data_IF_371619982089
#
_entry.id   IF_371619982089
#
_cell.length_a   1.000
_cell.length_b   1.000
_cell.length_c   1.000
_cell.angle_alpha   90.00
_cell.angle_beta   90.00
_cell.angle_gamma   90.00
#
_symmetry.space_group_name_H-M   'P 1'
#
loop_
_entity.id
_entity.type
_entity.pdbx_description
1 polymer ?
#
# COMPACT_ATOMS: atom_id res chain seq x y z
N UNK A 1 -41.82 -12.41 3.85
CA UNK A 1 -41.12 -11.54 2.34
C UNK A 1 -39.93 -10.68 3.72
N UNK A 2 -39.28 -10.94 2.53
CA UNK A 2 -37.49 -9.78 3.23
C UNK A 2 -36.63 -10.58 2.26
N UNK A 3 -36.62 -9.82 1.35
CA UNK A 3 -35.05 -10.16 0.38
C UNK A 3 -34.37 -9.44 0.74
N UNK A 4 -33.45 -10.17 1.11
CA UNK A 4 -31.82 -10.25 1.55
C UNK A 4 -30.77 -10.08 -0.19
N UNK A 5 -30.93 -9.13 -0.23
CA UNK A 5 -29.87 -8.30 -1.32
C UNK A 5 -28.45 -9.22 -1.30
N UNK A 6 -28.59 -10.15 -2.37
CA UNK A 6 -27.08 -10.17 -1.92
C UNK A 6 -26.45 -9.94 -3.28
N UNK A 7 -26.21 -8.18 -2.68
CA UNK A 7 -24.88 -7.82 -3.23
C UNK A 7 -23.63 -8.80 -4.00
N UNK A 8 -24.26 -8.57 -5.76
CA UNK A 8 -23.42 -9.79 -6.06
C UNK A 8 -22.02 -9.18 -6.53
N UNK A 9 -20.90 -10.12 -5.96
CA UNK A 9 -19.76 -9.94 -6.15
C UNK A 9 -19.21 -10.20 -7.42
N UNK A 10 -19.30 -8.45 -7.54
CA UNK A 10 -18.52 -7.60 -9.17
C UNK A 10 -17.01 -7.66 -9.12
N UNK A 11 -16.59 -8.48 -7.79
CA UNK A 11 -15.15 -8.76 -7.90
C UNK A 11 -14.00 -9.57 -8.77
N UNK A 12 -15.06 -10.46 -9.96
CA UNK A 12 -14.75 -11.66 -10.23
C UNK A 12 -13.85 -11.42 -11.74
N UNK A 13 -12.80 -10.50 -11.59
CA UNK A 13 -11.85 -9.88 -12.81
C UNK A 13 -11.28 -8.22 -12.32
N UNK A 14 -11.15 -8.12 -11.77
CA UNK A 14 -10.60 -6.86 -10.56
C UNK A 14 -9.21 -6.95 -9.76
N UNK A 15 -7.84 -7.99 -10.49
CA UNK A 15 -6.97 -7.92 -9.70
C UNK A 15 -5.73 -7.43 -10.20
N UNK A 16 -4.72 -6.78 -9.51
CA UNK A 16 -3.82 -6.42 -9.74
C UNK A 16 -2.35 -7.06 -9.21
N UNK A 17 -1.43 -6.70 -10.07
CA UNK A 17 0.00 -7.35 -9.23
C UNK A 17 0.74 -6.30 -9.15
N UNK A 18 1.81 -6.38 -7.63
CA UNK A 18 2.71 -5.46 -7.86
C UNK A 18 3.48 -4.84 -8.82
N UNK A 19 4.18 -5.55 -9.89
CA UNK A 19 4.97 -5.54 -10.85
C UNK A 19 4.15 -4.12 -11.91
N UNK A 20 2.33 -3.86 -11.68
CA UNK A 20 2.04 -2.77 -12.35
C UNK A 20 2.27 -1.81 -12.00
N UNK A 21 2.38 -1.83 -10.96
CA UNK A 21 2.68 -0.41 -9.69
C UNK A 21 4.28 -0.18 -10.06
N UNK A 22 5.32 -1.35 -10.60
CA UNK A 22 6.49 -1.25 -10.53
C UNK A 22 6.77 -0.06 -11.39
N UNK A 23 7.22 0.78 -11.44
CA UNK A 23 8.35 1.57 -12.50
C UNK A 23 9.43 1.72 -11.87
N UNK A 24 10.44 2.14 -13.19
CA UNK A 24 11.60 1.65 -12.99
C UNK A 24 12.14 2.93 -12.05
N UNK A 25 12.97 2.86 -11.03
CA UNK A 25 13.89 3.79 -10.27
C UNK A 25 14.33 4.82 -11.23
N UNK A 26 14.30 5.99 -10.98
CA UNK A 26 15.14 6.90 -12.05
C UNK A 26 16.65 6.87 -12.32
N UNK A 27 17.46 6.60 -13.08
CA UNK A 27 18.88 6.16 -13.13
C UNK A 27 19.91 6.86 -12.43
N UNK A 28 18.97 8.29 -11.45
CA UNK A 28 20.17 9.07 -11.13
C UNK A 28 20.84 8.38 -9.74
N UNK A 29 20.48 7.70 -9.12
CA UNK A 29 20.90 7.11 -7.88
C UNK A 29 21.36 5.78 -7.86
N UNK A 30 22.28 5.77 -8.97
CA UNK A 30 22.89 4.34 -8.66
C UNK A 30 24.77 4.50 -8.01
N UNK A 31 24.53 4.62 -6.85
CA UNK A 31 25.59 4.72 -6.09
C UNK A 31 25.68 3.43 -5.23
N UNK A 32 26.97 2.23 -5.24
CA UNK A 32 27.11 1.13 -5.10
C UNK A 32 26.18 0.54 -3.62
N UNK A 33 25.31 -0.16 -3.58
CA UNK A 33 24.94 -1.32 -3.11
C UNK A 33 24.08 -0.95 -1.79
N UNK A 34 23.25 0.35 -2.56
CA UNK A 34 22.29 0.73 -1.75
C UNK A 34 20.75 -0.28 -2.08
N UNK A 35 20.18 -0.35 -1.10
CA UNK A 35 18.80 -0.80 -1.14
C UNK A 35 17.73 0.01 -1.67
N UNK A 36 17.06 0.11 -2.55
CA UNK A 36 15.87 1.02 -2.74
C UNK A 36 14.38 -0.08 -2.12
N UNK A 37 13.71 0.68 -1.32
CA UNK A 37 12.43 0.20 -1.37
C UNK A 37 11.57 1.60 -1.28
N UNK A 38 10.11 1.02 -1.95
CA UNK A 38 8.95 2.18 -1.46
C UNK A 38 8.67 2.46 -0.42
N UNK A 39 8.58 3.75 -0.11
CA UNK A 39 7.82 3.64 1.66
C UNK A 39 6.23 3.35 1.31
N UNK A 40 5.09 3.14 0.62
CA UNK A 40 4.04 3.01 0.18
C UNK A 40 4.33 1.73 -1.06
N UNK A 41 4.07 0.58 -0.50
CA UNK A 41 4.90 -0.57 -1.12
C UNK A 41 3.86 -0.85 -2.22
N UNK A 42 4.51 -1.25 -3.55
CA UNK A 42 3.72 -1.90 -4.55
C UNK A 42 2.56 -2.96 -4.28
N UNK A 43 2.94 -4.11 -3.49
CA UNK A 43 1.82 -5.54 -3.07
C UNK A 43 0.63 -4.13 -2.52
N UNK A 44 0.76 -2.90 -1.50
CA UNK A 44 -0.45 -2.30 -0.89
C UNK A 44 -1.05 -1.80 -2.09
N UNK A 45 -0.53 -1.15 -2.69
CA UNK A 45 -0.99 0.01 -4.05
C UNK A 45 -1.81 -0.96 -5.00
N UNK A 46 -1.69 -2.13 -5.26
CA UNK A 46 -2.24 -3.64 -5.95
C UNK A 46 -3.40 -4.05 -5.26
N UNK A 47 -3.21 -4.43 -3.99
CA UNK A 47 -4.52 -4.63 -3.25
C UNK A 47 -5.40 -3.70 -3.16
N UNK A 48 -4.96 -2.03 -2.95
CA UNK A 48 -5.56 -0.95 -2.61
C UNK A 48 -6.46 -0.99 -4.06
N UNK A 49 -5.70 -1.13 -5.35
CA UNK A 49 -6.17 -0.77 -6.91
C UNK A 49 -7.72 -1.86 -6.59
N UNK A 50 -7.00 -3.52 -6.45
CA UNK A 50 -8.34 -4.48 -6.32
C UNK A 50 -9.39 -4.32 -5.55
N UNK A 51 -8.96 -3.53 -4.37
CA UNK A 51 -10.40 -3.49 -3.39
C UNK A 51 -11.11 -1.77 -3.65
N UNK A 52 -10.64 -1.37 -4.51
CA UNK A 52 -11.16 0.08 -4.96
C UNK A 52 -12.84 -0.14 -5.75
N UNK A 53 -13.60 0.46 -5.31
CA UNK A 53 -14.80 1.03 -6.09
C UNK A 53 -15.35 0.34 -7.62
N UNK A 54 -15.77 0.00 -8.10
CA UNK A 54 -16.04 -0.04 -9.89
C UNK A 54 -15.54 -0.54 -10.56
N UNK A 55 -15.27 -0.56 -11.92
CA UNK A 55 -14.65 -1.45 -12.91
C UNK A 55 -12.69 -0.79 -12.65
N UNK A 56 -12.14 -2.47 -13.39
CA UNK A 56 -10.95 -2.25 -13.40
C UNK A 56 -10.50 -0.59 -13.64
N UNK A 57 -9.55 0.06 -12.99
CA UNK A 57 -8.46 1.16 -13.45
C UNK A 57 -8.02 1.15 -14.90
N UNK A 58 -7.89 2.03 -16.19
CA UNK A 58 -7.30 1.54 -17.30
C UNK A 58 -5.92 1.71 -17.39
N UNK A 59 -5.30 1.17 -18.06
CA UNK A 59 -3.83 0.49 -18.13
C UNK A 59 -3.03 2.08 -18.11
N UNK A 60 -4.29 3.21 -18.83
CA UNK A 60 -3.39 4.22 -18.41
C UNK A 60 -3.16 5.06 -16.87
N UNK A 61 -4.34 4.70 -15.99
CA UNK A 61 -4.58 4.97 -14.90
C UNK A 61 -3.10 4.20 -14.08
N UNK A 62 -3.58 2.80 -14.18
CA UNK A 62 -2.61 1.85 -13.46
C UNK A 62 -0.65 2.71 -14.18
N UNK A 63 -0.32 3.03 -15.12
CA UNK A 63 0.93 3.61 -15.51
C UNK A 63 0.81 4.76 -15.27
N UNK A 64 -0.16 6.10 -14.35
CA UNK A 64 0.11 7.21 -14.20
C UNK A 64 0.32 6.61 -12.33
N UNK A 65 -0.50 6.08 -11.82
CA UNK A 65 -0.16 5.62 -10.35
C UNK A 65 1.18 4.75 -10.18
N UNK A 66 1.72 4.18 -10.95
CA UNK A 66 3.35 3.54 -11.12
C UNK A 66 4.16 4.76 -11.13
N UNK A 67 4.33 6.04 -12.24
CA UNK A 67 4.66 6.63 -12.03
C UNK A 67 5.09 7.84 -10.74
N UNK A 68 3.70 7.95 -9.94
CA UNK A 68 3.84 8.82 -8.98
C UNK A 68 4.26 7.96 -7.38
N UNK A 69 4.59 6.63 -7.86
CA UNK A 69 4.58 5.60 -6.58
C UNK A 69 6.13 5.34 -6.93
N UNK A 70 6.80 5.64 -8.17
CA UNK A 70 8.25 5.57 -8.43
C UNK A 70 8.69 6.67 -8.61
N UNK A 71 8.22 8.19 -7.74
CA UNK A 71 8.19 8.98 -7.33
C UNK A 71 10.10 9.27 -6.05
N UNK A 72 10.63 9.96 -6.20
CA UNK A 72 12.32 9.62 -5.58
C UNK A 72 11.88 9.82 -3.61
N UNK A 73 10.79 10.41 -3.80
CA UNK A 73 10.28 11.02 -2.20
C UNK A 73 9.39 9.68 -1.55
N UNK A 74 8.89 8.49 -2.61
CA UNK A 74 8.72 7.51 -2.31
C UNK A 74 9.72 6.27 -2.09
N UNK A 75 10.93 6.90 -1.79
CA UNK A 75 11.70 5.78 -1.89
C UNK A 75 12.42 5.61 -0.40
N UNK A 76 13.08 4.64 0.21
CA UNK A 76 13.92 4.65 0.71
C UNK A 76 14.97 4.04 0.84
N UNK A 77 16.43 5.05 0.41
CA UNK A 77 17.92 4.17 0.49
C UNK A 77 18.36 3.58 1.53
N UNK A 78 18.19 2.39 1.43
CA UNK A 78 18.95 1.65 3.09
C UNK A 78 20.60 1.34 2.37
N UNK A 79 21.34 2.02 3.09
CA UNK A 79 22.73 1.23 3.44
C UNK A 79 23.37 0.33 3.14
N UNK A 80 22.71 -1.09 3.13
CA UNK A 80 23.03 -2.10 3.14
C UNK A 80 22.15 -3.10 2.48
N UNK A 81 22.77 -3.76 1.54
CA UNK A 81 22.07 -5.31 0.66
C UNK A 81 21.12 -6.02 1.54
N UNK A 82 21.69 -6.35 2.92
CA UNK A 82 20.95 -7.38 3.94
C UNK A 82 19.23 -6.42 4.40
N UNK A 83 18.78 -5.28 4.13
CA UNK A 83 17.85 -4.65 3.85
C UNK A 83 16.66 -5.41 3.24
N UNK A 84 17.07 -6.10 1.88
CA UNK A 84 16.00 -7.25 0.78
C UNK A 84 15.79 -8.51 1.74
N UNK A 85 16.67 -9.05 2.51
CA UNK A 85 15.74 -10.02 3.09
C UNK A 85 15.69 -9.76 4.64
N UNK A 86 15.21 -8.62 5.01
CA UNK A 86 14.78 -8.47 6.86
C UNK A 86 13.53 -8.03 6.85
N UNK A 87 12.98 -7.69 7.81
CA UNK A 87 11.72 -7.57 8.63
C UNK A 87 10.66 -6.17 8.12
N UNK A 88 11.14 -5.61 7.26
CA UNK A 88 10.17 -4.79 6.42
C UNK A 88 9.20 -5.49 5.67
N UNK A 89 9.59 -6.49 4.68
CA UNK A 89 8.48 -7.25 3.82
C UNK A 89 7.94 -7.82 4.47
N UNK A 90 7.99 -8.49 5.94
CA UNK A 90 7.38 -8.87 7.33
C UNK A 90 6.02 -8.09 7.22
N UNK A 91 6.41 -6.66 7.41
CA UNK A 91 5.59 -5.36 7.83
C UNK A 91 4.33 -5.95 6.63
N UNK A 92 4.77 -5.20 5.20
CA UNK A 92 3.46 -5.51 4.11
C UNK A 92 3.11 -6.72 4.76
N UNK A 93 3.24 -7.84 4.57
CA UNK A 93 2.49 -9.03 4.27
C UNK A 93 1.89 -9.37 5.90
N UNK A 94 2.04 -8.86 6.57
CA UNK A 94 1.29 -8.90 7.82
C UNK A 94 -0.09 -7.88 7.62
N UNK A 95 0.01 -6.82 6.91
CA UNK A 95 -1.22 -5.83 6.61
C UNK A 95 -2.04 -6.36 5.94
N UNK A 96 -1.48 -7.04 4.71
CA UNK A 96 -2.53 -8.00 3.51
C UNK A 96 -3.18 -9.14 4.44
N UNK A 97 -2.01 -9.95 5.45
CA UNK A 97 -2.72 -10.93 5.99
C UNK A 97 -3.78 -9.86 7.21
N UNK A 98 -3.80 -8.83 7.90
CA UNK A 98 -5.49 -8.35 8.27
C UNK A 98 -6.39 -8.27 7.55
N UNK A 99 -5.92 -7.97 5.70
CA UNK A 99 -6.86 -7.74 5.07
C UNK A 99 -7.72 -9.04 4.20
N UNK A 100 -6.94 -9.99 4.44
CA UNK A 100 -7.29 -11.12 4.06
C UNK A 100 -8.23 -11.66 4.65
N UNK A 101 -7.89 -11.87 6.14
CA UNK A 101 -8.00 -12.96 7.30
C UNK A 101 -9.69 -11.64 8.25
N UNK A 102 -9.25 -10.82 7.90
CA UNK A 102 -10.34 -9.28 9.21
C UNK A 102 -9.50 -10.12 10.32
N UNK A 103 -7.99 -10.03 10.43
CA UNK A 103 -8.08 -10.28 12.11
C UNK A 103 -6.88 -9.18 11.96
N UNK A 104 -6.97 -8.26 13.50
CA UNK A 104 -5.84 -7.72 13.96
C UNK A 104 -4.70 -8.35 14.05
N UNK A 105 -3.15 -7.48 13.73
CA UNK A 105 -2.55 -7.65 13.46
C UNK A 105 -1.03 -6.37 14.45
N UNK A 106 -0.73 -7.02 15.73
CA UNK A 106 0.49 -6.29 15.83
C UNK A 106 1.93 -6.13 15.21
N UNK A 107 2.19 -5.26 15.03
CA UNK A 107 3.93 -4.52 13.97
C UNK A 107 4.63 -4.32 15.38
N UNK A 108 5.72 -4.96 15.48
CA UNK A 108 7.00 -4.61 16.24
C UNK A 108 7.06 -2.87 15.98
N UNK A 109 7.97 -1.95 16.69
CA UNK A 109 7.92 -1.09 16.96
C UNK A 109 8.38 -0.66 15.37
N UNK A 110 9.47 -1.04 14.72
CA UNK A 110 10.49 -0.54 13.32
C UNK A 110 9.30 -0.73 12.52
N UNK A 111 7.79 -2.31 12.30
CA UNK A 111 7.65 -2.28 11.45
C UNK A 111 6.21 -1.40 11.02
N UNK A 112 6.01 -0.83 12.47
CA UNK A 112 4.79 0.16 12.59
C UNK A 112 5.37 1.34 12.25
N UNK A 113 6.69 1.91 12.29
CA UNK A 113 7.51 3.12 11.64
C UNK A 113 7.32 3.19 9.81
N UNK A 114 7.49 1.85 9.74
CA UNK A 114 7.57 1.65 8.32
C UNK A 114 6.71 1.97 7.45
N UNK A 115 5.40 1.56 7.72
CA UNK A 115 4.12 1.57 7.67
C UNK A 115 3.37 3.12 7.81
N UNK A 116 3.58 3.74 8.64
CA UNK A 116 3.40 5.16 9.06
C UNK A 116 4.15 6.07 8.10
N UNK A 117 5.39 5.83 7.92
CA UNK A 117 5.98 6.75 6.66
C UNK A 117 5.50 6.10 5.30
N UNK A 118 4.97 4.96 4.83
CA UNK A 118 4.36 5.04 3.97
C UNK A 118 2.61 5.44 3.86
N UNK A 119 2.31 5.52 4.42
CA UNK A 119 0.83 6.19 5.47
C UNK A 119 1.05 7.72 5.25
N UNK A 120 2.03 8.26 5.19
CA UNK A 120 2.52 9.60 5.46
C UNK A 120 2.53 10.05 3.97
N UNK A 121 3.51 9.72 3.27
CA UNK A 121 3.43 9.80 2.05
C UNK A 121 2.39 9.43 0.85
N UNK A 122 1.62 8.69 1.20
CA UNK A 122 0.55 8.15 0.51
C UNK A 122 -0.50 9.74 0.73
N UNK A 123 -0.03 10.13 2.36
CA UNK A 123 -1.66 11.52 2.44
C UNK A 123 -1.10 12.19 1.98
N UNK A 124 0.03 12.61 1.82
CA UNK A 124 0.90 14.02 0.89
C UNK A 124 0.63 13.88 -0.79
N UNK A 125 0.34 12.75 -1.19
CA UNK A 125 -0.24 12.35 -2.49
C UNK A 125 -0.60 11.94 -3.08
N UNK A 126 -2.25 12.45 -1.54
CA UNK A 126 -3.48 11.87 -1.75
C UNK A 126 -4.21 12.17 -2.90
N UNK A 127 -4.07 13.93 -3.52
CA UNK A 127 -4.80 14.20 -4.41
C UNK A 127 -3.92 13.60 -6.00
N UNK A 128 -3.26 12.66 -6.37
CA UNK A 128 -2.70 12.38 -6.90
C UNK A 128 -3.63 11.24 -7.60
N UNK A 129 -3.82 10.63 -6.90
CA UNK A 129 -4.63 9.58 -6.81
C UNK A 129 -6.60 9.46 -7.02
N UNK A 130 -6.76 8.49 -7.36
CA UNK A 130 -8.34 8.35 -7.45
C UNK A 130 -9.17 8.45 -5.84
N UNK A 131 -10.23 9.21 -5.68
CA UNK A 131 -10.71 9.23 -3.84
C UNK A 131 -10.91 7.41 -3.71
N UNK A 132 -11.37 6.52 -4.44
CA UNK A 132 -11.99 5.12 -4.36
C UNK A 132 -10.49 4.28 -4.09
N UNK A 133 -9.14 4.90 -4.90
CA UNK A 133 -7.81 4.19 -4.88
C UNK A 133 -7.91 4.02 -3.05
N UNK A 134 -7.67 5.84 -2.88
CA UNK A 134 -6.64 6.54 -1.37
C UNK A 134 -8.10 6.03 -0.44
N UNK A 135 -9.75 5.57 -0.44
CA UNK A 135 -9.92 5.11 0.89
C UNK A 135 -10.01 4.01 0.54
N UNK A 136 -9.61 3.49 -0.37
CA UNK A 136 -9.31 1.49 0.03
C UNK A 136 -7.92 1.27 0.31
N UNK A 137 -7.14 2.20 -0.04
CA UNK A 137 -5.41 2.36 0.81
C UNK A 137 -6.10 2.58 2.38
N UNK A 138 -6.54 3.49 2.12
CA UNK A 138 -6.77 3.57 3.70
C UNK A 138 -7.80 2.75 4.59
N UNK A 139 -8.66 1.80 4.26
CA UNK A 139 -8.76 0.35 4.62
C UNK A 139 -8.18 -1.00 4.97
N UNK A 140 -6.93 -0.77 4.16
CA UNK A 140 -5.71 -1.65 4.54
C UNK A 140 -5.28 -1.68 6.32
N UNK A 141 -5.27 -0.44 6.67
CA UNK A 141 -4.47 -0.05 7.92
C UNK A 141 -5.70 -0.51 9.13
N UNK A 142 -6.91 -0.74 8.32
CA UNK A 142 -8.18 -1.00 9.55
C UNK A 142 -8.30 -1.87 10.59
N UNK A 143 -6.84 -2.87 10.55
CA UNK A 143 -6.88 -3.71 11.48
C UNK A 143 -4.95 -3.75 11.84
N UNK A 144 -4.71 -3.10 11.95
CA UNK A 144 -3.17 -2.37 11.91
C UNK A 144 -2.68 -1.82 13.17
N UNK A 145 -2.02 -2.49 14.26
CA UNK A 145 -1.58 -2.10 15.37
C UNK A 145 -0.60 -2.14 15.77
N UNK A 146 0.10 -0.92 16.74
CA UNK A 146 1.38 -1.48 17.53
C UNK A 146 1.13 -2.47 18.68
N UNK A 147 2.62 -2.52 18.98
CA UNK A 147 2.77 -2.93 20.31
C UNK A 147 2.49 -3.02 21.54
N UNK A 148 1.93 -1.15 21.71
CA UNK A 148 0.98 -0.74 22.73
C UNK A 148 -0.43 -0.72 22.63
N UNK A 149 -0.94 -1.07 21.57
CA UNK A 149 -1.90 -1.37 20.84
C UNK A 149 -3.03 0.12 20.64
N UNK A 150 -2.33 0.89 19.74
CA UNK A 150 -2.67 1.67 19.10
C UNK A 150 -2.71 1.60 17.61
N UNK A 151 -3.43 2.31 17.17
CA UNK A 151 -3.43 2.31 15.73
C UNK A 151 -2.50 2.84 15.43
N UNK A 152 -1.77 1.92 14.11
CA UNK A 152 -0.58 2.25 13.19
C UNK A 152 -0.63 3.76 12.74
N UNK A 153 -2.16 3.52 11.81
CA UNK A 153 -2.53 4.90 10.62
C UNK A 153 -3.55 5.36 11.28
N UNK A 154 -4.17 6.40 11.30
CA UNK A 154 -5.42 7.07 11.66
C UNK A 154 -5.71 7.31 10.44
N UNK A 155 -6.71 6.42 9.70
CA UNK A 155 -7.42 6.35 8.06
C UNK A 155 -7.97 7.93 8.17
N UNK A 156 -8.23 8.84 9.12
CA UNK A 156 -8.98 10.52 8.36
C UNK A 156 -7.71 10.84 8.02
N UNK A 157 -6.24 10.72 8.33
CA UNK A 157 -5.37 11.66 7.55
C UNK A 157 -5.06 10.99 6.03
N UNK A 158 -5.74 10.22 5.67
CA UNK A 158 -5.85 9.28 4.35
C UNK A 158 -7.41 10.09 3.70
N UNK A 159 -8.31 10.02 4.41
CA UNK A 159 -9.77 10.29 3.68
C UNK A 159 -9.76 11.51 3.29
N UNK A 160 -10.21 11.60 1.28
CA UNK A 160 -10.55 13.25 1.41
C UNK A 160 -12.03 13.38 1.89
#
# INVERSE_FOLDING_TARGET
>A
MASGSNESDNSKGKKYSASEFRASFSSSASCSGEVRRHKFDCELAATAATRSPGPRYSDKTIKNYAKIIASSDNIYDYGSAAANYGHDRSSVKKVLESVHTGKRVVLSSHEASHIREGAAWLASHKNEFSEGFINSAASLYENVYDQDEHKVVDRRTLKY
#
